data_IF_873227620339
#
_entry.id   IF_873227620339
#
_cell.length_a   1.000
_cell.length_b   1.000
_cell.length_c   1.000
_cell.angle_alpha   90.00
_cell.angle_beta   90.00
_cell.angle_gamma   90.00
#
_symmetry.space_group_name_H-M   'P 1'
#
loop_
_entity.id
_entity.type
_entity.pdbx_description
1 polymer ?
#
# COMPACT_ATOMS: atom_id res chain seq x y z
N UNK A 1 1.80 1.50 9.31
CA UNK A 1 1.81 3.17 8.96
C UNK A 1 0.94 3.47 7.26
N UNK A 2 -0.43 4.12 7.68
CA UNK A 2 -0.44 4.66 6.29
C UNK A 2 0.30 6.06 6.02
N UNK A 3 0.39 6.60 4.30
CA UNK A 3 1.42 7.69 4.70
C UNK A 3 0.15 8.87 4.13
N UNK A 4 0.19 9.76 4.67
CA UNK A 4 -0.40 11.05 3.99
C UNK A 4 0.63 12.24 3.93
N UNK A 5 1.00 12.73 3.00
CA UNK A 5 3.00 13.90 2.99
C UNK A 5 2.05 14.90 3.45
N UNK A 6 0.40 15.55 2.92
CA UNK A 6 -0.40 16.31 3.69
C UNK A 6 -0.64 16.98 4.50
N UNK A 7 -0.07 15.92 5.98
CA UNK A 7 -0.43 16.55 6.81
C UNK A 7 0.52 16.34 7.84
N UNK A 8 2.01 16.28 7.04
CA UNK A 8 3.35 16.19 7.29
C UNK A 8 3.72 18.03 7.25
N UNK A 9 4.27 18.37 8.78
CA UNK A 9 4.90 19.74 8.39
C UNK A 9 6.70 19.76 8.46
N UNK A 10 6.96 20.56 7.09
CA UNK A 10 8.16 19.68 6.96
C UNK A 10 8.84 19.03 5.47
N UNK A 11 9.94 18.61 5.58
CA UNK A 11 10.12 17.02 4.49
C UNK A 11 9.75 16.21 4.67
N UNK A 12 9.03 15.72 3.99
CA UNK A 12 7.81 14.12 4.01
C UNK A 12 9.29 12.74 4.48
N UNK A 13 10.24 12.96 3.09
CA UNK A 13 11.14 11.95 3.65
C UNK A 13 12.19 11.99 5.20
N UNK A 14 11.83 13.22 5.23
CA UNK A 14 13.33 12.88 6.81
C UNK A 14 11.82 12.68 7.66
N UNK A 15 10.52 12.69 7.56
CA UNK A 15 9.38 12.55 8.43
C UNK A 15 9.73 10.67 8.53
N UNK A 16 9.85 9.73 7.26
CA UNK A 16 9.76 8.84 6.51
C UNK A 16 10.99 8.28 6.91
N UNK A 17 12.14 8.98 7.28
CA UNK A 17 13.08 8.26 7.97
C UNK A 17 12.82 8.05 9.27
N UNK A 18 12.55 9.10 10.13
CA UNK A 18 12.48 9.13 11.98
C UNK A 18 11.68 7.97 12.35
N UNK A 19 10.65 7.53 11.22
CA UNK A 19 9.32 6.65 11.62
C UNK A 19 9.72 5.07 11.33
N UNK A 20 10.34 5.11 10.00
CA UNK A 20 11.09 3.60 9.66
C UNK A 20 12.06 3.18 10.52
N UNK A 21 12.79 4.19 11.31
CA UNK A 21 13.90 3.56 12.15
C UNK A 21 13.03 3.35 13.35
N UNK A 22 11.77 3.35 13.96
CA UNK A 22 10.99 2.77 14.46
C UNK A 22 10.94 1.62 14.36
N UNK A 23 11.02 0.66 13.18
CA UNK A 23 10.39 -0.59 12.70
C UNK A 23 9.18 -1.04 12.90
N UNK A 24 8.45 -0.05 12.07
CA UNK A 24 7.12 -0.47 11.89
C UNK A 24 7.12 -1.44 10.78
N UNK A 25 5.90 -2.55 11.75
CA UNK A 25 5.22 -3.69 10.49
C UNK A 25 5.18 -3.38 9.00
N UNK A 26 5.07 -2.07 8.68
CA UNK A 26 5.60 -1.96 7.23
C UNK A 26 4.29 -0.60 7.05
N UNK A 27 4.99 -0.14 6.07
CA UNK A 27 4.67 1.38 5.22
C UNK A 27 3.52 0.96 3.91
N UNK A 28 2.39 1.58 3.69
CA UNK A 28 1.57 1.92 2.98
C UNK A 28 1.80 3.02 2.59
N UNK A 29 2.78 3.37 1.14
CA UNK A 29 2.51 4.47 0.50
C UNK A 29 1.42 4.82 -0.35
N UNK A 30 -0.03 5.46 0.17
CA UNK A 30 -0.65 6.35 -0.14
C UNK A 30 -1.32 7.90 -0.20
N UNK A 31 -0.14 8.38 -1.74
CA UNK A 31 -0.61 9.47 -1.95
C UNK A 31 -0.99 9.75 -3.44
N UNK A 32 -2.64 9.90 -3.10
CA UNK A 32 -3.38 9.63 -4.47
C UNK A 32 -3.69 11.36 -5.12
N UNK A 33 -2.93 11.91 -5.08
CA UNK A 33 -3.05 13.30 -5.50
C UNK A 33 -1.98 13.45 -6.26
N UNK A 34 -0.97 12.81 -6.31
CA UNK A 34 0.01 12.52 -6.87
C UNK A 34 -0.03 11.58 -8.73
N UNK A 35 0.25 12.60 -9.48
CA UNK A 35 0.99 11.99 -10.86
C UNK A 35 1.60 10.39 -10.89
N UNK A 36 1.83 9.44 -11.95
CA UNK A 36 2.11 7.87 -11.68
C UNK A 36 3.99 8.88 -11.79
N UNK A 37 3.83 9.74 -12.60
CA UNK A 37 5.35 9.95 -12.79
C UNK A 37 5.88 10.84 -11.30
N UNK A 38 5.17 11.15 -10.72
CA UNK A 38 5.65 12.18 -9.21
C UNK A 38 5.21 10.82 -7.98
N UNK A 39 4.37 10.29 -8.57
CA UNK A 39 4.67 8.49 -7.51
C UNK A 39 5.14 8.17 -7.43
N UNK A 40 5.86 7.53 -8.87
CA UNK A 40 7.08 7.15 -9.08
C UNK A 40 8.30 7.42 -8.49
N UNK A 41 8.87 8.92 -8.46
CA UNK A 41 9.87 9.36 -7.99
C UNK A 41 9.73 8.77 -6.35
N UNK A 42 8.40 9.43 -5.84
CA UNK A 42 8.68 9.35 -4.48
C UNK A 42 8.50 7.90 -3.85
N UNK A 43 8.22 7.04 -4.50
CA UNK A 43 8.19 5.25 -4.16
C UNK A 43 9.50 4.92 -4.16
N UNK A 44 10.08 5.35 -5.48
CA UNK A 44 11.87 4.83 -5.19
C UNK A 44 12.84 5.41 -4.15
N UNK A 45 12.15 6.18 -3.83
CA UNK A 45 13.00 7.46 -2.50
C UNK A 45 12.56 6.14 -1.17
N UNK A 46 11.11 6.36 -1.29
CA UNK A 46 10.71 5.31 0.23
C UNK A 46 11.04 3.74 0.28
N UNK A 47 11.19 3.53 -1.03
CA UNK A 47 11.16 2.04 -1.45
C UNK A 47 12.49 1.70 -0.65
N UNK A 48 13.52 2.94 -0.93
CA UNK A 48 15.24 2.59 -0.34
C UNK A 48 15.39 2.85 1.15
N UNK A 49 14.19 3.84 1.51
CA UNK A 49 14.26 4.19 2.86
C UNK A 49 14.09 2.68 4.11
N UNK A 50 12.84 2.26 3.67
CA UNK A 50 12.18 1.20 3.62
C UNK A 50 13.32 -0.03 3.66
N UNK A 51 13.92 -0.21 2.35
CA UNK A 51 15.18 -1.10 2.30
C UNK A 51 16.35 -1.16 3.14
N UNK A 52 16.84 0.04 4.05
CA UNK A 52 18.03 0.13 4.44
C UNK A 52 17.07 -0.32 5.93
N UNK A 53 16.41 -0.19 6.33
CA UNK A 53 15.91 -0.50 8.37
C UNK A 53 15.22 -1.87 7.58
N UNK A 54 14.49 -2.30 6.66
CA UNK A 54 14.41 -3.86 6.46
C UNK A 54 13.04 -3.61 6.81
N UNK A 55 12.21 -2.74 6.44
CA UNK A 55 10.55 -2.59 6.74
C UNK A 55 9.89 -2.88 5.68
N UNK A 56 9.16 -3.22 5.37
CA UNK A 56 8.33 -3.96 4.14
C UNK A 56 7.06 -2.38 3.89
N UNK A 57 7.17 -2.33 2.43
CA UNK A 57 6.63 -1.34 1.90
C UNK A 57 5.90 -1.60 0.80
N UNK A 58 4.72 -1.10 1.18
CA UNK A 58 3.14 -1.81 0.12
C UNK A 58 2.77 -0.09 -0.77
N UNK A 59 3.05 0.03 -2.22
CA UNK A 59 2.51 0.66 -2.59
C UNK A 59 0.83 0.41 -2.79
N UNK A 60 -0.04 1.66 -3.05
CA UNK A 60 -1.19 1.51 -2.91
C UNK A 60 -1.57 1.95 -4.17
N UNK A 61 -2.13 0.69 -5.07
CA UNK A 61 -2.75 0.47 -5.97
C UNK A 61 -2.17 0.81 -7.47
N UNK A 62 -1.03 1.41 -7.24
CA UNK A 62 -0.10 1.32 -8.34
C UNK A 62 0.59 0.25 -8.77
N UNK A 63 0.05 -0.83 -9.65
CA UNK A 63 0.73 -2.30 -9.89
C UNK A 63 1.38 -1.89 -10.73
N UNK A 64 1.52 -1.44 -11.58
CA UNK A 64 2.80 -1.29 -13.10
C UNK A 64 3.59 -0.35 -12.43
N UNK A 65 3.89 0.70 -11.37
CA UNK A 65 4.42 1.59 -10.68
C UNK A 65 5.63 0.14 -9.86
N UNK A 66 5.15 -0.33 -9.35
CA UNK A 66 5.44 -1.08 -8.51
C UNK A 66 6.45 -2.29 -9.07
N UNK A 67 5.78 -3.36 -10.57
CA UNK A 67 6.44 -4.19 -11.23
C UNK A 67 7.83 -3.33 -11.53
N UNK A 68 7.77 -2.15 -12.36
CA UNK A 68 8.93 -1.39 -13.02
C UNK A 68 9.93 -1.18 -11.72
N UNK A 69 9.33 -0.73 -9.99
CA UNK A 69 10.38 -0.41 -9.37
C UNK A 69 10.92 -1.64 -8.47
N UNK A 70 10.26 -3.12 -9.03
CA UNK A 70 10.90 -4.80 -8.36
C UNK A 70 10.56 -4.26 -6.77
N UNK A 71 9.28 -3.65 -6.61
CA UNK A 71 8.66 -4.05 -5.50
C UNK A 71 7.67 -4.97 -5.43
N UNK A 72 7.72 -6.39 -4.27
CA UNK A 72 6.61 -7.10 -4.50
C UNK A 72 5.52 -7.22 -3.33
N UNK A 73 5.33 -6.11 -2.51
CA UNK A 73 4.85 -5.54 -1.61
C UNK A 73 3.05 -5.05 -2.01
N UNK A 74 2.09 -5.07 -2.16
CA UNK A 74 0.87 -4.15 -2.86
C UNK A 74 -0.35 -4.43 -2.22
N UNK A 75 -0.49 -2.95 -1.83
CA UNK A 75 -1.79 -2.53 -0.87
C UNK A 75 -3.10 -1.92 -2.33
N UNK A 76 -4.36 -2.59 -1.90
CA UNK A 76 -5.11 -2.67 -2.42
C UNK A 76 -6.72 -1.92 -1.93
N UNK A 77 -7.58 -1.34 -2.57
CA UNK A 77 -8.67 -1.34 -2.23
C UNK A 77 -9.97 -2.37 -2.71
N UNK A 78 -10.95 -2.52 -2.29
CA UNK A 78 -12.09 -3.46 -2.90
C UNK A 78 -12.48 -3.07 -3.56
N UNK A 79 -12.55 -1.73 -4.24
CA UNK A 79 -13.36 -1.29 -5.58
C UNK A 79 -12.36 -1.66 -6.31
N UNK A 80 -11.07 -2.00 -6.19
CA UNK A 80 -9.46 -1.84 -7.01
C UNK A 80 -9.66 -3.44 -7.51
N UNK A 81 -10.02 -4.31 -6.52
CA UNK A 81 -10.13 -5.74 -6.48
C UNK A 81 -11.84 -6.04 -7.37
N UNK A 82 -12.37 -5.37 -7.27
CA UNK A 82 -13.94 -5.72 -8.16
C UNK A 82 -13.67 -5.28 -9.69
N UNK A 83 -12.74 -4.29 -9.81
CA UNK A 83 -12.50 -3.98 -10.96
C UNK A 83 -11.33 -4.61 -11.41
N UNK A 84 -10.80 -6.18 -11.26
CA UNK A 84 -9.88 -6.76 -11.67
C UNK A 84 -10.38 -7.96 -12.44
N UNK A 85 -10.08 -8.14 -13.69
CA UNK A 85 -10.42 -9.66 -13.59
C UNK A 85 -9.70 -10.89 -13.55
N UNK A 86 -9.97 -11.86 -13.25
CA UNK A 86 -9.57 -13.04 -12.65
C UNK A 86 -8.09 -13.29 -13.26
N UNK A 87 -7.64 -13.10 -15.05
CA UNK A 87 -6.60 -13.14 -15.01
C UNK A 87 -5.72 -12.09 -14.60
N UNK A 88 -5.99 -11.25 -14.11
CA UNK A 88 -4.98 -9.89 -13.98
C UNK A 88 -5.16 -10.36 -12.17
N UNK A 89 -5.94 -11.44 -11.48
CA UNK A 89 -6.15 -11.56 -10.15
C UNK A 89 -4.49 -12.59 -10.05
N UNK A 90 -5.04 -13.66 -10.99
CA UNK A 90 -3.44 -14.69 -11.03
C UNK A 90 -2.44 -13.74 -11.51
N UNK A 91 -2.35 -13.29 -11.75
CA UNK A 91 -1.26 -11.97 -12.22
C UNK A 91 -0.62 -11.01 -11.03
N UNK A 92 -1.57 -11.12 -10.01
CA UNK A 92 -1.19 -10.17 -8.51
C UNK A 92 -0.78 -11.58 -7.63
N UNK A 93 -1.33 -12.93 -7.58
CA UNK A 93 -0.67 -13.81 -7.07
C UNK A 93 0.01 -13.98 -7.30
N UNK A 94 1.21 -14.19 -8.52
CA UNK A 94 2.16 -14.63 -9.15
C UNK A 94 3.54 -13.77 -8.91
N UNK A 95 2.78 -12.46 -8.87
CA UNK A 95 4.15 -10.96 -9.44
C UNK A 95 4.18 -10.62 -8.00
N UNK A 96 3.42 -10.67 -6.50
CA UNK A 96 3.44 -10.27 -5.68
C UNK A 96 3.68 -11.02 -4.20
N UNK A 97 4.50 -10.81 -3.43
CA UNK A 97 4.89 -11.73 -2.26
C UNK A 97 4.05 -11.65 -1.21
N UNK A 98 3.53 -10.18 -0.92
CA UNK A 98 2.57 -9.50 -0.25
C UNK A 98 1.59 -8.89 -0.87
N UNK A 99 0.41 -9.36 -0.61
CA UNK A 99 -1.33 -8.57 -1.21
C UNK A 99 -1.65 -8.47 0.03
N UNK A 100 -1.94 -6.79 0.48
CA UNK A 100 -2.48 -6.09 1.57
C UNK A 100 -3.53 -5.86 0.90
N UNK A 101 -5.16 -5.87 1.64
CA UNK A 101 -6.85 -4.91 1.08
C UNK A 101 -6.94 -4.75 2.42
N UNK A 102 -7.70 -3.74 2.16
CA UNK A 102 -8.32 -2.46 3.12
C UNK A 102 -9.91 -3.06 3.05
N UNK A 103 -10.00 -3.55 3.64
CA UNK A 103 -11.83 -4.36 3.85
C UNK A 103 -12.88 -3.27 5.00
N UNK A 104 -13.68 -2.93 4.70
CA UNK A 104 -14.90 -2.43 5.84
C UNK A 104 -16.05 -3.62 5.81
N UNK A 105 -15.93 -4.79 5.72
CA UNK A 105 -17.06 -5.56 6.25
C UNK A 105 -16.57 -7.01 6.01
N UNK A 106 -17.66 -8.00 6.30
CA UNK A 106 -17.28 -9.41 5.93
C UNK A 106 -17.43 -10.23 4.61
N UNK A 107 -18.20 -9.10 4.07
CA UNK A 107 -18.27 -9.65 2.68
C UNK A 107 -16.69 -9.14 1.82
N UNK A 108 -16.32 -8.22 2.22
CA UNK A 108 -15.08 -7.84 1.78
C UNK A 108 -13.73 -8.45 2.40
N UNK A 109 -13.64 -9.04 3.37
CA UNK A 109 -12.92 -10.07 3.66
C UNK A 109 -12.86 -11.27 2.55
N UNK A 110 -13.96 -11.72 2.51
CA UNK A 110 -14.14 -12.90 1.74
C UNK A 110 -13.94 -12.44 0.30
N UNK A 111 -13.96 -11.35 -0.11
CA UNK A 111 -13.40 -11.54 -1.60
C UNK A 111 -12.39 -10.83 -1.32
N UNK A 112 -11.34 -10.57 -0.70
CA UNK A 112 -9.90 -10.16 -0.15
C UNK A 112 -9.22 -11.32 -0.08
N UNK A 113 -9.74 -12.26 0.50
CA UNK A 113 -9.25 -13.51 0.88
C UNK A 113 -9.23 -14.51 -1.00
N UNK A 114 -10.16 -14.35 -1.60
CA UNK A 114 -10.27 -15.33 -2.95
C UNK A 114 -9.71 -14.47 -3.97
N UNK A 115 -9.25 -12.95 -3.80
CA UNK A 115 -8.41 -12.31 -4.19
C UNK A 115 -6.88 -12.42 -4.29
N UNK A 116 -6.72 -13.76 -3.35
CA UNK A 116 -5.49 -13.87 -2.60
C UNK A 116 -4.51 -12.60 -1.66
N UNK A 117 -5.20 -12.00 -0.22
CA UNK A 117 -4.67 -11.08 0.17
C UNK A 117 -3.65 -12.68 1.11
N UNK A 118 -2.72 -12.13 1.65
CA UNK A 118 -1.58 -12.31 2.25
C UNK A 118 -2.47 -11.59 3.81
N UNK A 119 -2.43 -9.96 3.59
CA UNK A 119 -3.18 -9.28 5.09
C UNK A 119 -4.22 -8.64 4.68
N UNK A 120 -5.13 -8.27 5.83
CA UNK A 120 -5.86 -7.62 5.82
C UNK A 120 -6.17 -6.05 6.54
N UNK A 121 -6.23 -5.11 6.19
CA UNK A 121 -6.67 -3.89 6.90
C UNK A 121 -8.12 -3.67 7.50
N UNK A 122 -8.58 -4.17 8.09
CA UNK A 122 -10.05 -4.15 8.82
C UNK A 122 -10.31 -2.37 9.38
N UNK A 123 -10.95 -1.60 9.00
CA UNK A 123 -11.29 -0.34 9.26
C UNK A 123 -12.41 0.24 8.92
N UNK A 124 -13.15 1.13 8.83
CA UNK A 124 -13.69 1.72 10.32
C UNK A 124 -14.48 0.77 11.02
N UNK A 125 -13.65 0.59 12.45
CA UNK A 125 -14.45 -0.28 13.24
C UNK A 125 -15.73 0.40 14.15
N UNK A 126 -15.14 1.45 14.63
CA UNK A 126 -16.06 2.43 15.41
C UNK A 126 -16.01 3.61 14.08
N UNK A 127 -17.17 4.59 14.49
CA UNK A 127 -17.61 5.66 14.04
C UNK A 127 -16.74 6.66 14.18
N UNK A 128 -16.00 7.71 13.30
CA UNK A 128 -14.69 8.57 13.65
C UNK A 128 -15.64 9.89 12.70
N UNK A 129 -14.73 10.74 13.03
CA UNK A 129 -15.63 12.43 12.36
C UNK A 129 -14.23 12.36 11.42
N UNK A 130 -13.31 11.36 10.95
CA UNK A 130 -11.95 12.07 10.54
C UNK A 130 -12.07 11.12 9.00
N UNK A 131 -13.21 10.85 8.65
CA UNK A 131 -13.43 10.36 7.08
C UNK A 131 -14.22 11.36 6.24
#
# INVERSE_FOLDING_TARGET
MITNRTLVQGSFLEQMEKVVCLHPQGVILRERDLSDEEYEALAEKVLGICAREKVSCFLHSRISIARRLGCTDIHLSIPYVQSMSETEREELRRNFAQVSISCHSMEDMELAVQAGASQIILGTIFETDCK
#
